data_IF_531609704534
#
_entry.id   IF_531609704534
#
_cell.length_a   1.000
_cell.length_b   1.000
_cell.length_c   1.000
_cell.angle_alpha   90.00
_cell.angle_beta   90.00
_cell.angle_gamma   90.00
#
_symmetry.space_group_name_H-M   'P 1'
#
loop_
_entity.id
_entity.type
_entity.pdbx_description
1 polymer ?
#
# COMPACT_ATOMS: atom_id res chain seq x y z
N UNK A 1 23.33 12.03 -2.31
CA UNK A 1 22.44 11.13 -3.26
C UNK A 1 21.54 10.86 -3.02
N UNK A 2 20.22 11.15 -3.98
CA UNK A 2 18.79 10.61 -3.27
C UNK A 2 18.84 9.00 -3.88
N UNK A 3 18.43 8.00 -2.73
CA UNK A 3 18.42 6.76 -2.86
C UNK A 3 17.24 6.41 -4.40
N UNK A 4 16.81 7.04 -5.16
CA UNK A 4 16.00 6.90 -6.07
C UNK A 4 16.91 6.76 -7.07
N UNK A 5 18.07 7.84 -7.45
CA UNK A 5 18.45 7.58 -8.28
C UNK A 5 19.65 6.51 -8.36
N UNK A 6 20.04 5.68 -7.41
CA UNK A 6 20.94 4.82 -7.45
C UNK A 6 19.89 3.54 -8.21
N UNK A 7 18.72 3.73 -7.37
CA UNK A 7 17.86 2.74 -8.00
C UNK A 7 17.72 2.68 -9.63
N UNK A 8 17.20 3.84 -10.44
CA UNK A 8 17.30 3.97 -11.55
C UNK A 8 18.89 3.51 -12.32
N UNK A 9 19.62 3.96 -11.77
CA UNK A 9 21.28 3.59 -12.28
C UNK A 9 21.12 1.86 -12.30
N UNK A 10 20.67 1.38 -10.94
CA UNK A 10 20.96 -0.27 -11.73
C UNK A 10 20.28 -1.41 -12.41
N UNK A 11 18.86 -0.56 -12.77
CA UNK A 11 18.47 -1.25 -13.07
C UNK A 11 18.40 -1.36 -14.97
N UNK A 12 18.44 -0.09 -15.10
CA UNK A 12 19.38 0.39 -16.82
C UNK A 12 20.44 -0.40 -16.90
N UNK A 13 21.26 -0.56 -15.94
CA UNK A 13 22.96 -1.26 -16.08
C UNK A 13 22.80 -2.96 -16.32
N UNK A 14 21.94 -3.43 -15.56
CA UNK A 14 21.66 -4.72 -15.37
C UNK A 14 20.92 -5.75 -16.97
N UNK A 15 20.37 -4.41 -17.52
CA UNK A 15 19.70 -4.93 -18.63
C UNK A 15 20.43 -4.85 -20.12
N UNK A 16 21.52 -4.00 -19.92
CA UNK A 16 22.52 -3.90 -21.18
C UNK A 16 23.89 -4.69 -20.90
N UNK A 17 24.32 -5.35 -19.71
CA UNK A 17 25.00 -6.07 -19.21
C UNK A 17 24.95 -7.51 -20.22
N UNK A 18 23.61 -7.76 -19.99
CA UNK A 18 23.47 -9.63 -20.75
C UNK A 18 23.52 -9.84 -22.18
N UNK A 19 23.40 -8.86 -23.04
CA UNK A 19 22.99 -8.82 -24.98
C UNK A 19 24.26 -7.87 -24.91
N UNK A 20 25.61 -7.94 -25.17
CA UNK A 20 26.34 -7.99 -26.22
C UNK A 20 26.86 -6.64 -26.33
N UNK A 21 27.75 -6.05 -25.57
CA UNK A 21 28.23 -4.46 -26.11
C UNK A 21 27.77 -2.97 -26.08
N UNK A 22 26.96 -2.79 -25.20
CA UNK A 22 26.12 -1.55 -25.53
C UNK A 22 27.39 -0.40 -24.49
N UNK A 23 27.22 0.48 -25.39
CA UNK A 23 28.20 1.65 -25.49
C UNK A 23 27.15 1.59 -23.75
N UNK A 24 27.94 2.37 -22.83
CA UNK A 24 27.65 2.62 -21.08
C UNK A 24 26.42 4.09 -21.67
N UNK A 25 27.21 5.42 -22.58
CA UNK A 25 26.29 6.15 -23.01
C UNK A 25 24.57 6.58 -23.42
N UNK A 26 24.75 4.81 -24.10
CA UNK A 26 23.84 4.32 -24.34
C UNK A 26 22.32 4.10 -23.88
N UNK A 27 22.18 4.90 -22.61
CA UNK A 27 20.63 5.01 -21.79
C UNK A 27 20.43 5.82 -22.34
N UNK A 28 19.19 5.56 -23.30
CA UNK A 28 18.41 6.42 -24.37
C UNK A 28 17.67 7.21 -23.31
N UNK A 29 17.56 8.41 -23.39
CA UNK A 29 16.98 9.11 -22.27
C UNK A 29 15.41 8.81 -22.67
N UNK A 30 14.25 8.72 -21.71
CA UNK A 30 12.92 8.28 -21.46
C UNK A 30 12.44 9.29 -21.85
N UNK A 31 12.14 9.95 -22.85
CA UNK A 31 11.80 11.73 -23.52
C UNK A 31 9.97 11.01 -23.44
N UNK A 32 9.13 11.58 -22.58
CA UNK A 32 8.02 11.44 -22.71
C UNK A 32 7.29 11.82 -20.94
N UNK A 33 6.84 12.56 -20.48
CA UNK A 33 5.92 12.66 -19.53
C UNK A 33 5.50 11.37 -19.01
N UNK A 34 6.09 10.84 -18.16
CA UNK A 34 5.62 9.48 -17.83
C UNK A 34 4.07 9.54 -17.26
N UNK A 35 2.55 9.37 -17.66
CA UNK A 35 1.74 9.49 -17.57
C UNK A 35 1.21 8.56 -16.35
N UNK A 36 0.50 8.68 -15.46
CA UNK A 36 0.21 7.65 -14.15
C UNK A 36 -1.30 7.04 -14.69
N UNK A 37 -0.63 5.74 -14.85
CA UNK A 37 -1.58 4.27 -15.30
C UNK A 37 -2.25 4.15 -13.86
N UNK A 38 -2.02 3.94 -12.64
CA UNK A 38 -2.49 3.20 -11.43
C UNK A 38 -2.18 3.69 -10.16
N UNK A 39 -3.23 4.25 -9.48
CA UNK A 39 -3.44 4.59 -7.71
C UNK A 39 -4.27 3.74 -7.17
N UNK A 40 -3.12 3.25 -5.92
CA UNK A 40 -3.66 2.33 -5.08
C UNK A 40 -3.56 2.78 -3.15
N UNK A 41 -4.32 2.69 -2.80
CA UNK A 41 -3.95 2.60 -0.97
C UNK A 41 -3.18 1.38 -0.59
N UNK A 42 -2.48 1.15 -0.03
CA UNK A 42 -1.63 0.13 0.86
C UNK A 42 -2.21 0.14 2.03
N UNK A 43 -3.23 -0.22 3.10
CA UNK A 43 -3.32 -0.54 4.00
C UNK A 43 -2.66 -1.89 4.82
N UNK A 44 -2.12 -2.12 6.00
CA UNK A 44 -1.46 -2.87 6.56
C UNK A 44 -0.96 -3.12 7.98
N UNK A 45 -0.78 -3.92 9.24
CA UNK A 45 -1.02 -3.67 10.38
C UNK A 45 -1.54 -2.27 10.61
N UNK A 46 -2.78 -2.81 10.42
CA UNK A 46 -3.85 -1.90 10.99
C UNK A 46 -4.25 -2.36 12.40
N UNK A 47 -4.23 -3.93 13.11
CA UNK A 47 -4.37 -4.59 14.37
C UNK A 47 -5.36 -3.99 14.78
N UNK A 48 -6.66 -3.94 14.28
CA UNK A 48 -7.92 -3.47 14.76
C UNK A 48 -8.58 -4.29 15.87
N UNK A 49 -8.82 -3.49 17.01
CA UNK A 49 -8.92 -4.06 18.44
C UNK A 49 -9.86 -3.15 18.88
N UNK A 50 -10.69 -3.42 20.19
CA UNK A 50 -11.95 -2.54 20.68
C UNK A 50 -11.47 -1.10 21.82
N UNK A 51 -10.15 -1.52 22.13
CA UNK A 51 -9.07 -0.42 22.99
C UNK A 51 -8.22 0.67 22.11
N UNK A 52 -8.19 1.73 22.88
CA UNK A 52 -7.51 3.07 22.12
C UNK A 52 -8.04 3.48 20.95
N UNK A 53 -9.12 3.59 20.55
CA UNK A 53 -9.89 3.97 19.89
C UNK A 53 -9.15 3.56 18.74
N UNK A 54 -9.24 2.27 18.46
CA UNK A 54 -8.34 1.66 17.10
C UNK A 54 -9.80 1.60 15.75
N UNK A 55 -11.22 1.48 16.10
CA UNK A 55 -12.28 1.90 15.14
C UNK A 55 -12.47 2.81 14.86
N UNK A 56 -12.33 3.75 15.63
CA UNK A 56 -12.37 5.15 15.40
C UNK A 56 -11.29 5.81 14.42
N UNK A 57 -9.85 5.34 14.47
CA UNK A 57 -9.03 5.70 13.95
C UNK A 57 -8.89 4.48 12.35
N UNK A 58 -9.26 3.72 12.31
CA UNK A 58 -9.78 2.58 10.89
C UNK A 58 -10.67 3.69 10.03
N UNK A 59 -11.78 3.71 11.11
CA UNK A 59 -12.81 4.47 10.21
C UNK A 59 -12.92 6.10 10.02
N UNK A 60 -12.02 6.67 10.45
CA UNK A 60 -10.72 7.75 10.37
C UNK A 60 -10.35 7.71 9.08
N UNK A 61 -8.95 7.08 8.97
CA UNK A 61 -8.58 6.36 7.89
C UNK A 61 -9.16 6.08 6.63
N UNK A 62 -10.10 5.21 6.35
CA UNK A 62 -10.93 4.86 5.46
C UNK A 62 -11.98 6.05 4.95
N UNK A 63 -12.26 6.91 5.91
CA UNK A 63 -13.01 8.48 5.18
C UNK A 63 -12.35 9.22 4.50
N UNK A 64 -10.79 9.39 5.36
CA UNK A 64 -9.78 10.39 4.26
C UNK A 64 -9.49 9.89 2.92
N UNK A 65 -9.24 8.28 2.79
CA UNK A 65 -9.42 7.83 1.62
C UNK A 65 -9.96 8.44 0.79
N UNK A 66 -11.28 8.03 1.28
CA UNK A 66 -12.22 8.55 0.15
C UNK A 66 -12.84 9.80 -0.04
N UNK A 67 -12.16 10.77 0.92
CA UNK A 67 -11.96 12.60 0.47
C UNK A 67 -10.90 12.88 -0.48
N UNK A 68 -10.02 12.15 -0.65
CA UNK A 68 -8.97 12.46 -1.16
C UNK A 68 -9.44 12.77 -3.10
N UNK A 69 -9.00 13.89 -3.39
CA UNK A 69 -9.53 14.26 -4.75
C UNK A 69 -9.20 14.12 -5.96
N UNK A 70 -7.87 13.25 -5.85
CA UNK A 70 -7.16 12.38 -6.64
C UNK A 70 -7.64 11.19 -5.82
N UNK A 71 -8.60 10.09 -6.01
CA UNK A 71 -8.87 9.01 -5.57
C UNK A 71 -8.16 7.85 -5.39
N UNK A 72 -8.13 6.67 -5.18
CA UNK A 72 -7.38 5.71 -5.78
C UNK A 72 -8.28 4.58 -6.45
N UNK A 73 -7.61 4.03 -7.45
CA UNK A 73 -8.58 2.86 -8.34
C UNK A 73 -8.72 1.68 -7.16
N UNK A 74 -8.08 1.38 -6.32
CA UNK A 74 -8.12 0.02 -5.45
C UNK A 74 -7.43 0.27 -3.87
N UNK A 75 -8.15 -0.37 -3.03
CA UNK A 75 -7.59 -0.29 -1.65
C UNK A 75 -7.17 -2.01 -1.89
N UNK A 76 -5.40 -2.28 -1.26
CA UNK A 76 -5.32 -3.25 -1.47
C UNK A 76 -4.58 -3.42 0.02
N UNK A 77 -5.38 -4.71 0.97
CA UNK A 77 -4.92 -4.59 2.40
C UNK A 77 -3.37 -6.12 2.46
N UNK A 78 -2.26 -5.58 3.11
CA UNK A 78 -0.81 -6.31 2.86
C UNK A 78 -1.31 -7.68 3.87
N UNK A 79 -2.29 -7.29 5.20
CA UNK A 79 -2.06 -8.21 6.40
C UNK A 79 -2.36 -7.73 7.50
N UNK A 80 -2.57 -8.33 8.43
CA UNK A 80 -2.08 -7.80 10.10
C UNK A 80 -3.51 -6.87 10.19
N UNK A 81 -4.75 -7.43 9.69
CA UNK A 81 -5.81 -6.43 9.52
C UNK A 81 -6.13 -6.68 11.35
N UNK A 82 -6.59 -7.59 11.90
CA UNK A 82 -7.01 -7.70 13.65
C UNK A 82 -5.87 -7.45 14.21
N UNK A 83 -5.69 -7.36 15.56
CA UNK A 83 -5.07 -7.74 16.37
C UNK A 83 -4.58 -9.48 16.57
N UNK A 84 -3.82 -9.40 17.51
CA UNK A 84 -2.63 -11.18 17.77
C UNK A 84 -4.65 -11.77 18.02
N UNK A 85 -4.23 -12.59 17.38
CA UNK A 85 -5.65 -14.03 16.97
C UNK A 85 -5.24 -14.87 18.17
N UNK A 86 -3.73 -15.70 18.30
CA UNK A 86 -3.14 -16.05 19.03
C UNK A 86 -3.10 -16.30 20.18
N UNK A 87 -3.32 -14.84 20.93
CA UNK A 87 -3.32 -14.43 22.61
C UNK A 87 -4.53 -14.32 23.04
N UNK A 88 -6.04 -14.13 22.00
CA UNK A 88 -7.18 -14.57 22.59
C UNK A 88 -7.97 -15.46 22.15
N UNK A 89 -9.01 -15.28 23.24
CA UNK A 89 -10.33 -16.30 22.67
C UNK A 89 -10.89 -16.21 21.24
N UNK A 90 -11.80 -17.14 20.39
CA UNK A 90 -12.31 -17.08 19.37
C UNK A 90 -13.27 -16.05 19.81
N UNK A 91 -14.12 -15.72 20.68
CA UNK A 91 -15.09 -14.90 20.73
C UNK A 91 -14.72 -13.09 20.03
N UNK A 92 -13.42 -13.15 21.17
CA UNK A 92 -12.83 -11.93 20.68
C UNK A 92 -12.11 -11.93 19.31
N UNK A 93 -11.51 -13.18 18.89
CA UNK A 93 -11.33 -12.65 17.62
C UNK A 93 -12.30 -12.82 16.16
N UNK A 94 -13.45 -13.38 16.93
CA UNK A 94 -14.85 -13.01 15.92
C UNK A 94 -15.18 -11.48 15.92
N UNK A 95 -15.00 -10.68 17.25
CA UNK A 95 -15.67 -9.32 17.67
C UNK A 95 -14.22 -8.40 16.81
N UNK A 96 -12.99 -8.68 17.01
CA UNK A 96 -12.11 -8.15 16.09
C UNK A 96 -12.29 -8.04 14.88
N UNK A 97 -12.90 -9.23 14.06
CA UNK A 97 -13.27 -9.27 12.52
C UNK A 97 -14.26 -8.39 12.33
N UNK A 98 -15.64 -8.36 13.26
CA UNK A 98 -16.69 -7.57 12.97
C UNK A 98 -16.25 -6.41 13.18
N UNK A 99 -15.33 -5.68 13.85
CA UNK A 99 -14.65 -4.19 14.09
C UNK A 99 -14.13 -3.61 12.25
N UNK A 100 -13.44 -4.91 12.21
CA UNK A 100 -12.72 -4.66 10.77
C UNK A 100 -14.26 -4.63 9.60
N UNK A 101 -14.83 -5.20 9.43
CA UNK A 101 -15.96 -5.79 8.22
C UNK A 101 -16.74 -4.59 8.85
N UNK A 102 -17.12 -3.97 9.80
CA UNK A 102 -18.17 -3.02 10.31
C UNK A 102 -17.58 -1.38 9.58
N UNK A 103 -16.53 -1.28 9.75
CA UNK A 103 -15.69 -0.08 9.98
C UNK A 103 -15.76 0.20 8.05
N UNK A 104 -15.38 -1.15 7.48
CA UNK A 104 -15.44 -0.84 5.83
C UNK A 104 -16.90 -0.83 5.46
N UNK A 105 -17.64 -1.60 6.09
CA UNK A 105 -19.17 -1.47 5.06
C UNK A 105 -19.99 -0.24 5.16
N UNK A 106 -19.48 0.58 6.83
CA UNK A 106 -19.93 1.82 7.21
C UNK A 106 -19.13 3.09 6.48
N UNK A 107 -17.88 3.00 6.10
CA UNK A 107 -16.91 3.61 5.88
C UNK A 107 -16.41 3.94 4.42
N UNK A 108 -16.48 2.29 4.06
CA UNK A 108 -15.77 2.17 2.09
C UNK A 108 -16.88 2.09 1.21
N UNK A 109 -18.05 3.16 1.45
CA UNK A 109 -19.16 3.15 -0.05
C UNK A 109 -18.21 3.05 -1.31
#
# INVERSE_FOLDING_TARGET
>A
MKRRDLVRGLVIGGVSGFVGGGNPNAVGEVSGERKRSVRFVHFTDVHVHPKRSAPEGLAKAIRHVHALSDRPDFVLNGGDAIGDALEVGRDEVEMQWGLWKDAWKENGG
#
